data_IF_986240160616
#
_entry.id   IF_986240160616
#
_cell.length_a   1.000
_cell.length_b   1.000
_cell.length_c   1.000
_cell.angle_alpha   90.00
_cell.angle_beta   90.00
_cell.angle_gamma   90.00
#
_symmetry.space_group_name_H-M   'P 1'
#
loop_
_entity.id
_entity.type
_entity.pdbx_description
1 polymer ?
#
# COMPACT_ATOMS: atom_id res chain seq x y z
N UNK A 1 -40.59 -20.58 -1.78
CA UNK A 1 -41.03 -19.69 -0.78
C UNK A 1 -40.45 -18.97 -0.18
N UNK A 2 -39.88 -17.36 0.17
CA UNK A 2 -39.41 -16.88 1.14
C UNK A 2 -38.42 -17.57 2.27
N UNK A 3 -37.56 -16.60 1.56
CA UNK A 3 -36.49 -15.81 2.35
C UNK A 3 -36.00 -15.56 3.81
N UNK A 4 -34.75 -15.31 3.59
CA UNK A 4 -34.69 -14.33 4.18
C UNK A 4 -32.51 -13.79 4.12
N UNK A 5 -32.59 -12.92 2.76
CA UNK A 5 -31.46 -11.80 2.97
C UNK A 5 -31.19 -11.41 4.25
N UNK A 6 -29.73 -11.07 4.78
CA UNK A 6 -29.48 -10.01 5.44
C UNK A 6 -27.64 -10.17 6.76
N UNK A 7 -26.94 -9.57 5.62
CA UNK A 7 -25.85 -9.30 6.22
C UNK A 7 -24.83 -8.20 5.12
N UNK A 8 -25.19 -7.45 4.59
CA UNK A 8 -24.55 -6.31 3.36
C UNK A 8 -25.30 -4.94 3.72
N UNK A 9 -25.86 -4.51 5.11
CA UNK A 9 -26.41 -3.29 4.80
C UNK A 9 -25.81 -2.01 5.80
N UNK A 10 -25.16 -2.72 6.84
CA UNK A 10 -23.80 -1.70 7.51
C UNK A 10 -23.49 -0.72 7.65
N UNK A 11 -22.43 -1.06 6.44
CA UNK A 11 -21.47 -0.10 5.33
C UNK A 11 -21.69 0.78 4.89
N UNK A 12 -23.50 1.04 4.33
CA UNK A 12 -23.26 1.94 3.67
C UNK A 12 -24.70 3.22 3.96
N UNK A 13 -25.06 2.98 5.66
CA UNK A 13 -25.66 4.00 6.07
C UNK A 13 -24.75 4.79 7.01
N UNK A 14 -23.55 5.24 7.19
CA UNK A 14 -23.10 6.23 7.97
C UNK A 14 -22.42 7.14 6.61
N UNK A 15 -22.43 6.97 5.27
CA UNK A 15 -21.65 7.41 4.09
C UNK A 15 -23.27 8.62 3.66
N UNK A 16 -24.11 8.31 4.19
CA UNK A 16 -25.08 9.16 3.07
C UNK A 16 -25.59 9.45 4.33
N UNK A 17 -25.67 9.48 5.75
CA UNK A 17 -25.76 10.66 7.14
C UNK A 17 -24.70 11.72 7.25
N UNK A 18 -23.70 11.96 6.23
CA UNK A 18 -22.71 12.79 6.10
C UNK A 18 -23.02 13.59 5.03
N UNK A 19 -23.89 13.22 4.17
CA UNK A 19 -24.43 13.92 2.91
C UNK A 19 -25.06 15.11 3.05
N UNK A 20 -25.87 15.29 4.36
CA UNK A 20 -27.22 15.91 4.56
C UNK A 20 -26.59 16.98 5.57
N UNK A 21 -25.45 17.12 5.57
CA UNK A 21 -24.97 18.37 6.88
C UNK A 21 -24.16 19.32 6.46
N UNK A 22 -23.61 19.38 4.94
CA UNK A 22 -23.15 20.19 3.98
C UNK A 22 -24.19 21.10 3.57
N UNK A 23 -25.23 21.03 3.61
CA UNK A 23 -26.45 22.12 2.75
C UNK A 23 -27.53 23.13 3.55
N UNK A 24 -26.19 23.65 4.58
CA UNK A 24 -27.24 25.10 5.12
C UNK A 24 -25.73 25.85 5.77
N UNK A 25 -25.16 26.51 4.62
CA UNK A 25 -24.54 27.59 5.05
C UNK A 25 -24.43 28.61 4.09
N UNK A 26 -25.59 29.00 3.16
CA UNK A 26 -25.39 29.78 2.16
C UNK A 26 -26.07 31.44 2.57
N UNK A 27 -25.17 32.03 2.81
CA UNK A 27 -25.26 33.56 3.03
C UNK A 27 -24.60 34.41 3.22
N UNK A 28 -23.56 35.05 3.02
CA UNK A 28 -22.82 36.42 3.22
C UNK A 28 -21.64 36.53 1.91
N UNK A 29 -21.56 37.53 1.41
CA UNK A 29 -20.75 37.62 0.08
C UNK A 29 -19.65 38.61 1.03
N UNK A 30 -18.24 38.44 1.01
CA UNK A 30 -17.16 39.53 0.86
C UNK A 30 -17.31 39.77 -0.31
N UNK A 31 -17.15 40.93 -0.90
CA UNK A 31 -16.55 42.04 -2.43
C UNK A 31 -15.21 42.10 -1.91
N UNK A 32 -14.07 41.08 -2.35
CA UNK A 32 -12.87 41.19 -2.80
C UNK A 32 -12.82 41.24 -4.19
N UNK A 33 -12.17 42.82 -4.81
CA UNK A 33 -11.47 43.45 -5.54
C UNK A 33 -9.86 42.52 -5.79
N UNK A 34 -9.93 41.30 -6.40
CA UNK A 34 -8.55 40.92 -7.17
C UNK A 34 -8.29 41.55 -8.14
N UNK A 35 -7.02 42.50 -8.38
CA UNK A 35 -6.45 42.58 -9.53
C UNK A 35 -5.83 41.48 -10.06
N UNK A 36 -6.35 41.25 -11.18
CA UNK A 36 -5.65 40.63 -12.55
C UNK A 36 -4.05 40.99 -12.85
N UNK A 37 -3.51 40.00 -12.51
CA UNK A 37 -2.08 39.61 -12.58
C UNK A 37 -1.76 38.06 -12.50
N UNK A 38 -1.31 38.42 -13.68
CA UNK A 38 -0.60 36.71 -14.16
C UNK A 38 -0.37 36.10 -13.56
N UNK A 39 -1.21 34.60 -13.44
CA UNK A 39 -0.60 33.15 -13.25
C UNK A 39 -1.14 32.30 -14.11
N UNK A 40 -0.19 32.29 -15.30
CA UNK A 40 0.26 31.12 -16.54
C UNK A 40 1.37 30.80 -16.21
N UNK A 41 1.22 29.49 -16.13
CA UNK A 41 2.46 28.70 -16.08
C UNK A 41 3.15 28.21 -15.16
N UNK A 42 2.55 26.90 -14.42
CA UNK A 42 2.77 25.87 -13.20
C UNK A 42 1.47 24.97 -13.13
N UNK A 43 1.11 24.41 -14.64
CA UNK A 43 0.31 23.03 -14.69
C UNK A 43 1.04 22.12 -15.49
N UNK A 44 2.22 22.40 -16.31
CA UNK A 44 2.54 21.42 -17.15
C UNK A 44 3.85 20.51 -16.73
N UNK A 45 5.03 20.78 -15.66
CA UNK A 45 5.42 19.69 -14.81
C UNK A 45 5.32 18.96 -14.40
N UNK A 46 3.71 19.01 -13.50
CA UNK A 46 3.27 17.68 -12.90
C UNK A 46 2.79 16.57 -13.70
N UNK A 47 2.59 17.54 -14.97
CA UNK A 47 1.87 15.91 -16.22
C UNK A 47 2.78 15.71 -16.65
N UNK A 48 3.99 15.48 -16.86
CA UNK A 48 5.00 14.61 -17.68
C UNK A 48 5.35 13.76 -16.45
N UNK A 49 5.76 14.32 -15.29
CA UNK A 49 6.11 13.17 -14.43
C UNK A 49 4.85 12.28 -13.65
N UNK A 50 3.98 11.75 -13.78
CA UNK A 50 2.87 11.63 -13.43
C UNK A 50 2.99 10.61 -14.45
N UNK A 51 2.85 10.68 -16.25
CA UNK A 51 2.96 10.09 -16.96
C UNK A 51 4.03 8.88 -16.74
N UNK A 52 5.03 9.41 -16.29
CA UNK A 52 6.54 8.01 -15.80
C UNK A 52 6.03 6.90 -14.69
N UNK A 53 4.99 7.83 -13.68
CA UNK A 53 4.79 7.11 -12.34
C UNK A 53 3.70 5.70 -13.13
N UNK A 54 2.70 6.34 -14.09
CA UNK A 54 1.88 5.69 -14.41
C UNK A 54 2.34 4.35 -15.37
N UNK A 55 3.45 4.60 -15.74
CA UNK A 55 4.02 3.60 -16.85
C UNK A 55 4.44 2.32 -15.88
N UNK A 56 4.54 2.50 -14.64
CA UNK A 56 5.37 1.05 -13.68
C UNK A 56 3.71 0.65 -13.60
N UNK A 57 2.90 0.50 -13.91
CA UNK A 57 1.21 0.01 -13.66
C UNK A 57 0.59 0.10 -14.54
N UNK A 58 1.24 0.53 -15.97
CA UNK A 58 0.33 0.32 -17.54
C UNK A 58 -0.90 -0.94 -17.50
N UNK A 59 0.02 -2.17 -17.13
CA UNK A 59 -0.36 -3.23 -17.88
C UNK A 59 0.19 -4.34 -16.62
N UNK A 60 -0.65 -6.04 -16.40
CA UNK A 60 0.02 -6.65 -15.92
C UNK A 60 1.29 -7.48 -15.63
N UNK A 61 1.71 -6.78 -16.79
CA UNK A 61 3.38 -7.02 -16.69
C UNK A 61 4.47 -5.82 -16.61
N UNK A 62 4.00 -4.72 -16.11
CA UNK A 62 4.56 -3.64 -15.87
C UNK A 62 5.40 -3.47 -14.62
N UNK A 63 6.65 -3.27 -14.71
CA UNK A 63 7.63 -3.47 -13.31
C UNK A 63 7.03 -3.31 -11.76
N UNK A 64 5.98 -1.97 -11.90
CA UNK A 64 5.20 -2.06 -10.46
C UNK A 64 4.45 -2.96 -10.54
N UNK A 65 4.11 -3.73 -10.98
CA UNK A 65 2.79 -4.73 -11.34
C UNK A 65 3.55 -6.06 -11.02
N UNK A 66 5.07 -6.22 -11.30
CA UNK A 66 5.44 -7.52 -10.98
C UNK A 66 6.49 -7.59 -9.65
N UNK A 67 6.96 -5.92 -9.09
CA UNK A 67 7.41 -5.78 -7.84
C UNK A 67 5.94 -6.08 -6.87
N UNK A 68 5.00 -5.57 -6.59
CA UNK A 68 3.60 -6.02 -5.61
C UNK A 68 3.23 -8.04 -6.03
N UNK A 69 3.33 -8.23 -6.81
CA UNK A 69 3.17 -10.11 -7.17
C UNK A 69 4.54 -10.35 -6.81
N UNK A 70 5.46 -9.98 -6.85
CA UNK A 70 6.41 -10.89 -5.85
C UNK A 70 6.64 -10.40 -4.44
N UNK A 71 6.26 -8.93 -3.85
CA UNK A 71 5.89 -8.21 -2.44
C UNK A 71 4.57 -9.71 -1.62
N UNK A 72 3.79 -10.25 -2.56
CA UNK A 72 3.11 -10.92 -2.38
C UNK A 72 3.36 -12.28 -2.26
N UNK A 73 3.81 -12.65 -2.89
CA UNK A 73 4.68 -13.89 -3.09
C UNK A 73 3.86 -14.71 -4.35
N UNK A 74 2.90 -14.50 -4.76
CA UNK A 74 2.20 -14.58 -6.04
C UNK A 74 2.93 -14.73 -7.40
N UNK A 75 4.39 -13.91 -7.27
CA UNK A 75 5.20 -14.08 -7.85
C UNK A 75 6.50 -14.72 -7.68
N UNK A 76 8.11 -15.05 -8.28
CA UNK A 76 9.00 -14.76 -8.66
C UNK A 76 9.68 -13.77 -8.69
N UNK A 77 10.71 -13.32 -8.55
CA UNK A 77 11.60 -11.89 -8.34
C UNK A 77 11.83 -12.13 -10.43
N UNK A 78 11.67 -12.97 -11.15
CA UNK A 78 11.40 -13.14 -12.78
C UNK A 78 10.09 -12.90 -13.25
N UNK A 79 9.08 -12.84 -12.31
CA UNK A 79 7.61 -12.47 -12.53
C UNK A 79 6.89 -13.86 -12.95
N UNK A 80 7.49 -14.71 -12.67
CA UNK A 80 6.90 -16.75 -13.22
C UNK A 80 5.64 -16.57 -12.23
N UNK A 81 4.60 -16.97 -12.40
CA UNK A 81 3.41 -17.04 -11.26
C UNK A 81 3.87 -18.34 -9.97
N UNK A 82 3.65 -18.10 -9.21
CA UNK A 82 3.66 -19.56 -8.38
C UNK A 82 2.67 -19.81 -7.69
N UNK A 83 2.58 -20.69 -6.93
CA UNK A 83 1.04 -21.61 -6.88
C UNK A 83 0.15 -20.77 -6.22
N UNK A 84 0.51 -19.75 -5.41
CA UNK A 84 -0.28 -18.44 -4.53
C UNK A 84 -1.00 -17.48 -5.75
N UNK A 85 -0.52 -17.44 -6.61
CA UNK A 85 -1.49 -16.33 -7.55
C UNK A 85 -2.67 -17.14 -8.13
N UNK A 86 -2.48 -18.29 -8.35
CA UNK A 86 -4.03 -19.27 -8.92
C UNK A 86 -5.08 -19.31 -7.85
N UNK A 87 -4.71 -19.90 -6.08
CA UNK A 87 -5.30 -19.03 -5.18
C UNK A 87 -4.75 -19.27 -4.23
N UNK A 88 -5.19 -18.52 -3.25
CA UNK A 88 -4.42 -19.35 -1.58
C UNK A 88 -6.01 -18.71 -0.49
N UNK A 89 -5.80 -19.31 0.57
CA UNK A 89 -6.61 -19.02 1.70
C UNK A 89 -5.60 -18.03 2.90
N UNK A 90 -6.05 -16.61 2.87
CA UNK A 90 -5.27 -16.13 3.53
C UNK A 90 -5.66 -16.20 5.16
N UNK A 91 -4.04 -16.84 6.15
CA UNK A 91 -3.83 -17.05 7.05
C UNK A 91 -4.53 -16.38 8.25
N UNK A 92 -4.77 -14.72 8.06
CA UNK A 92 -5.27 -13.96 8.90
C UNK A 92 -6.49 -13.16 8.80
N UNK A 93 -7.38 -13.85 7.81
CA UNK A 93 -9.12 -13.39 7.55
C UNK A 93 -9.60 -14.63 7.05
N UNK A 94 -8.90 -15.63 6.63
CA UNK A 94 -9.99 -16.72 6.17
C UNK A 94 -10.52 -16.72 4.88
N UNK A 95 -10.32 -15.97 4.13
CA UNK A 95 -11.12 -15.31 2.61
C UNK A 95 -9.78 -15.96 1.26
N UNK A 96 -10.39 -16.25 0.24
CA UNK A 96 -9.60 -16.89 -1.01
C UNK A 96 -8.86 -15.77 -1.82
N UNK A 97 -7.83 -15.38 -1.96
CA UNK A 97 -6.94 -14.73 -2.60
C UNK A 97 -6.63 -15.02 -4.16
N UNK A 98 -6.59 -13.97 -5.24
CA UNK A 98 -6.36 -14.59 -6.82
C UNK A 98 -5.73 -13.58 -7.00
N UNK A 99 -4.67 -13.99 -8.44
CA UNK A 99 -4.23 -13.04 -9.13
C UNK A 99 -2.83 -12.03 -8.67
N UNK A 100 -2.23 -11.15 -8.86
CA UNK A 100 -1.18 -10.54 -8.83
C UNK A 100 -1.04 -9.90 -7.44
N UNK A 101 -2.23 -9.61 -6.68
CA UNK A 101 -2.46 -8.22 -6.03
C UNK A 101 -2.83 -9.11 -4.78
N UNK A 102 -2.92 -10.76 -4.77
CA UNK A 102 -4.26 -11.02 -3.49
C UNK A 102 -5.57 -10.80 -3.52
N UNK A 103 -5.73 -10.48 -4.56
CA UNK A 103 -7.67 -9.90 -4.67
C UNK A 103 -8.52 -10.75 -4.21
N UNK A 104 -9.21 -10.59 -2.94
CA UNK A 104 -10.21 -11.04 -1.76
C UNK A 104 -11.46 -11.58 -2.90
N UNK A 105 -11.64 -11.78 -3.73
CA UNK A 105 -12.73 -11.59 -4.68
C UNK A 105 -13.75 -10.41 -5.09
N UNK A 106 -13.32 -9.41 -5.61
CA UNK A 106 -13.76 -8.49 -5.89
C UNK A 106 -13.70 -9.03 -7.36
N UNK A 107 -12.90 -9.69 -8.09
CA UNK A 107 -13.16 -9.74 -9.60
C UNK A 107 -13.82 -11.06 -9.71
N UNK A 108 -14.13 -11.47 -8.82
CA UNK A 108 -14.95 -12.79 -8.69
C UNK A 108 -14.25 -14.27 -8.71
N UNK A 109 -14.68 -15.30 -9.40
CA UNK A 109 -13.70 -16.35 -9.53
C UNK A 109 -12.51 -16.31 -10.99
N UNK A 110 -12.88 -15.17 -11.33
CA UNK A 110 -11.40 -15.07 -12.33
C UNK A 110 -10.33 -14.45 -12.59
N UNK A 111 -9.09 -15.14 -12.86
CA UNK A 111 -7.92 -14.66 -12.46
C UNK A 111 -7.62 -13.28 -13.31
N UNK A 112 -8.08 -13.21 -14.88
CA UNK A 112 -7.82 -11.93 -15.41
C UNK A 112 -9.03 -10.13 -14.96
N UNK A 113 -9.97 -11.13 -14.32
CA UNK A 113 -10.78 -10.17 -13.98
C UNK A 113 -10.13 -9.54 -12.19
N UNK A 114 -9.75 -10.77 -11.91
CA UNK A 114 -8.91 -10.45 -10.57
C UNK A 114 -7.67 -9.43 -10.63
N UNK A 115 -6.65 -10.06 -11.72
CA UNK A 115 -5.59 -8.59 -12.29
C UNK A 115 -6.09 -7.66 -12.74
N UNK A 116 -7.35 -7.21 -13.41
CA UNK A 116 -7.64 -6.48 -13.81
C UNK A 116 -8.30 -5.26 -12.90
N UNK A 117 -9.14 -5.74 -11.64
CA UNK A 117 -9.54 -4.84 -10.65
C UNK A 117 -8.09 -4.53 -9.95
N UNK A 118 -7.49 -5.52 -9.69
CA UNK A 118 -6.11 -5.18 -8.94
C UNK A 118 -5.29 -3.97 -9.62
N UNK A 119 -5.66 -3.94 -10.65
CA UNK A 119 -4.12 -2.71 -11.62
C UNK A 119 -5.28 -1.16 -11.70
N UNK A 120 -6.80 -1.32 -11.76
CA UNK A 120 -8.02 -0.73 -11.64
C UNK A 120 -7.49 0.03 -10.32
N UNK A 121 -7.56 -0.98 -9.03
CA UNK A 121 -7.65 -0.10 -7.89
C UNK A 121 -6.46 0.27 -7.39
N UNK A 122 -5.16 0.18 -8.14
CA UNK A 122 -3.53 0.07 -7.91
C UNK A 122 -3.38 1.90 -8.80
N UNK A 123 -4.07 1.96 -9.41
CA UNK A 123 -3.77 3.13 -10.45
C UNK A 123 -4.82 4.16 -10.26
N UNK A 124 -5.80 4.00 -9.51
CA UNK A 124 -7.03 5.02 -9.02
C UNK A 124 -6.58 5.66 -7.92
N UNK A 125 -5.28 5.20 -7.10
CA UNK A 125 -4.72 5.31 -5.80
C UNK A 125 -3.82 6.07 -6.02
N UNK A 126 -2.64 6.10 -7.08
CA UNK A 126 -1.25 7.24 -7.27
C UNK A 126 -1.67 8.52 -7.05
N UNK A 127 -2.72 9.08 -7.84
CA UNK A 127 -2.61 10.46 -7.99
C UNK A 127 -2.39 10.74 -6.13
N UNK A 128 -3.17 9.95 -5.49
CA UNK A 128 -3.69 10.50 -4.23
C UNK A 128 -1.91 10.33 -3.29
N UNK A 129 -2.01 9.10 -3.50
CA UNK A 129 -0.37 8.95 -2.73
C UNK A 129 1.31 9.41 -3.90
N UNK A 130 0.86 10.00 -4.68
CA UNK A 130 1.85 11.33 -5.24
C UNK A 130 2.12 12.19 -4.34
N UNK A 131 0.50 12.82 -4.47
CA UNK A 131 0.38 14.17 -3.82
C UNK A 131 0.65 14.29 -2.28
N UNK A 132 0.66 12.89 -1.75
CA UNK A 132 1.13 12.75 -0.29
C UNK A 132 2.55 12.80 0.20
N UNK A 133 3.36 11.54 -1.16
CA UNK A 133 4.68 12.19 -0.96
C UNK A 133 5.53 13.61 -1.12
N UNK A 134 5.00 14.25 -2.08
CA UNK A 134 5.16 15.44 -2.62
C UNK A 134 5.11 16.42 -1.44
N UNK A 135 3.66 16.20 -0.84
CA UNK A 135 3.56 17.23 0.57
C UNK A 135 5.00 16.68 1.56
N UNK A 136 5.03 15.44 1.70
CA UNK A 136 6.31 14.96 2.72
C UNK A 136 7.88 15.76 1.83
N UNK A 137 8.00 15.81 1.08
CA UNK A 137 9.11 16.28 0.23
C UNK A 137 9.96 15.72 -0.46
N UNK A 138 9.00 14.41 -0.83
CA UNK A 138 10.07 13.55 -1.06
C UNK A 138 9.19 13.91 -3.08
N UNK A 139 10.34 13.85 -4.10
CA UNK A 139 9.42 13.56 -5.35
C UNK A 139 9.37 11.94 -5.81
N UNK A 140 8.71 11.16 -5.98
CA UNK A 140 8.30 10.53 -6.40
C UNK A 140 9.36 9.27 -7.33
N UNK A 141 9.33 9.84 -8.68
CA UNK A 141 10.42 10.15 -9.59
C UNK A 141 11.67 9.52 -9.45
N UNK A 142 11.77 10.48 -8.54
CA UNK A 142 13.24 10.00 -7.96
C UNK A 142 13.04 8.89 -6.91
N UNK A 143 12.31 8.67 -6.47
CA UNK A 143 12.15 7.42 -5.58
C UNK A 143 11.66 6.82 -5.56
N UNK A 144 11.59 5.99 -6.62
CA UNK A 144 10.63 4.72 -7.45
C UNK A 144 10.29 3.67 -6.17
N UNK A 145 11.55 2.94 -5.34
CA UNK A 145 11.43 1.93 -4.53
C UNK A 145 10.72 2.57 -3.05
N UNK A 146 10.63 3.51 -2.72
CA UNK A 146 9.99 4.08 -1.66
C UNK A 146 8.31 4.03 -2.40
N UNK A 147 8.01 4.75 -3.51
CA UNK A 147 6.96 4.66 -4.08
C UNK A 147 6.25 3.40 -4.53
N UNK A 148 6.96 2.60 -5.05
CA UNK A 148 6.09 1.17 -4.93
C UNK A 148 6.08 0.36 -4.06
N UNK A 149 6.60 0.74 -2.63
CA UNK A 149 6.64 0.37 -1.55
C UNK A 149 5.22 1.05 -0.80
N UNK A 150 5.27 2.28 -1.34
CA UNK A 150 3.82 2.80 -0.73
C UNK A 150 3.01 2.48 -1.54
N UNK A 151 2.29 1.86 -2.34
CA UNK A 151 1.06 1.54 -3.33
C UNK A 151 1.42 -0.10 -2.84
N UNK A 152 2.32 -0.96 -2.31
CA UNK A 152 2.28 -2.08 -1.43
C UNK A 152 1.59 -2.38 -0.75
N UNK A 153 2.28 -1.05 0.40
CA UNK A 153 1.12 -0.87 1.26
C UNK A 153 -0.34 -0.31 1.97
N UNK A 154 -0.59 -0.03 0.40
CA UNK A 154 -2.03 -0.04 -0.13
C UNK A 154 -3.07 -1.01 -0.79
N UNK A 155 -1.64 -2.00 -1.07
CA UNK A 155 -2.66 -3.49 -1.52
C UNK A 155 -2.65 -4.27 -0.13
N UNK A 156 -1.74 -4.18 1.02
CA UNK A 156 -1.73 -4.93 2.02
C UNK A 156 -2.19 -4.37 3.40
N UNK A 157 -2.65 -3.05 3.71
CA UNK A 157 -3.66 -2.60 4.44
C UNK A 157 -4.76 -1.49 4.45
N UNK A 158 -5.24 -0.95 5.11
CA UNK A 158 -5.98 0.05 5.61
C UNK A 158 -5.56 1.29 4.53
N UNK A 159 -6.46 2.15 3.94
CA UNK A 159 -5.77 3.49 3.35
C UNK A 159 -5.50 4.11 4.57
N UNK A 160 -5.47 4.05 5.84
CA UNK A 160 -4.54 5.02 6.69
C UNK A 160 -3.43 4.52 6.66
N UNK A 161 -3.19 3.32 6.59
CA UNK A 161 -1.83 2.80 6.94
C UNK A 161 -0.85 3.52 5.52
N UNK A 162 -1.39 3.33 4.12
CA UNK A 162 -0.50 4.06 2.96
C UNK A 162 -0.37 5.26 3.23
N UNK A 163 -1.52 6.37 3.50
CA UNK A 163 -1.58 7.47 3.54
C UNK A 163 -0.25 8.19 4.49
N UNK A 164 0.02 7.47 5.39
CA UNK A 164 0.83 7.71 6.97
C UNK A 164 2.00 7.78 6.64
N UNK A 165 2.49 6.48 5.33
CA UNK A 165 3.59 6.36 5.52
C UNK A 165 4.81 7.41 4.63
N UNK A 166 4.57 8.43 3.61
CA UNK A 166 5.08 9.32 3.02
C UNK A 166 5.88 10.46 4.03
N UNK A 167 4.72 10.48 5.52
CA UNK A 167 5.21 11.40 6.80
C UNK A 167 6.38 10.69 7.21
N UNK A 168 6.28 9.73 7.52
CA UNK A 168 6.84 8.68 8.35
C UNK A 168 8.62 8.10 7.46
N UNK A 169 8.38 8.25 6.55
CA UNK A 169 9.42 8.10 5.52
C UNK A 169 10.56 8.83 5.66
N UNK A 170 9.45 10.69 5.24
CA UNK A 170 10.74 11.64 5.13
C UNK A 170 10.80 11.81 6.70
N UNK A 171 10.45 11.23 8.24
CA UNK A 171 10.89 11.41 9.14
C UNK A 171 12.57 10.68 9.53
N UNK A 172 12.20 9.75 8.82
CA UNK A 172 13.41 8.33 9.06
C UNK A 172 14.29 9.02 8.33
N UNK A 173 14.43 9.46 6.75
CA UNK A 173 15.45 10.33 6.45
C UNK A 173 16.00 11.24 7.05
N UNK A 174 14.96 12.05 7.69
CA UNK A 174 15.72 13.30 8.51
C UNK A 174 16.53 12.81 9.83
N UNK A 175 16.10 11.13 10.31
CA UNK A 175 17.21 10.33 11.22
C UNK A 175 18.32 10.40 11.15
N UNK A 176 18.99 10.40 9.48
CA UNK A 176 19.40 9.74 8.81
C UNK A 176 19.79 8.62 8.32
N UNK A 177 18.56 7.66 8.54
CA UNK A 177 18.49 6.31 8.17
C UNK A 177 18.68 6.34 6.12
N UNK A 178 19.81 5.28 6.40
CA UNK A 178 19.85 5.34 4.74
C UNK A 178 18.22 4.62 4.22
N UNK A 179 18.05 4.84 2.34
CA UNK A 179 17.04 4.51 2.13
C UNK A 179 16.47 3.37 2.32
N UNK A 180 17.39 2.61 2.22
CA UNK A 180 16.27 0.93 2.70
C UNK A 180 16.11 0.99 3.97
N UNK A 181 17.03 1.51 5.22
CA UNK A 181 15.71 1.25 6.46
C UNK A 181 15.10 2.31 6.60
N UNK A 182 15.18 3.55 5.71
CA UNK A 182 13.96 4.37 6.09
C UNK A 182 12.57 4.06 5.69
N UNK A 183 12.60 3.18 4.60
CA UNK A 183 11.40 2.50 3.94
C UNK A 183 10.89 1.66 4.75
N UNK A 184 11.81 0.35 5.51
CA UNK A 184 11.46 -0.26 6.58
C UNK A 184 10.72 0.53 7.66
N UNK A 185 11.08 0.96 8.09
CA UNK A 185 11.01 2.26 9.30
C UNK A 185 9.40 2.74 8.92
N UNK A 186 9.28 3.18 7.78
CA UNK A 186 8.16 3.75 7.49
C UNK A 186 6.74 2.91 7.24
N UNK A 187 7.29 1.61 6.93
CA UNK A 187 6.38 1.22 6.40
C UNK A 187 5.52 0.02 7.75
N UNK A 188 6.60 0.44 8.85
CA UNK A 188 6.55 -0.44 10.14
C UNK A 188 5.60 0.91 10.61
N UNK A 189 5.83 2.18 11.07
CA UNK A 189 5.49 2.96 11.42
C UNK A 189 4.14 4.05 10.96
N UNK A 190 3.95 3.55 9.91
CA UNK A 190 2.38 3.70 9.48
C UNK A 190 1.33 3.16 10.05
N UNK A 191 1.55 1.49 10.78
CA UNK A 191 0.65 1.27 11.21
C UNK A 191 0.35 1.89 12.50
N UNK A 192 1.16 2.22 13.41
CA UNK A 192 0.87 3.59 14.50
C UNK A 192 0.22 3.97 14.03
N UNK A 193 -1.02 4.11 15.43
CA UNK A 193 -2.52 4.72 15.47
C UNK A 193 -2.06 6.44 15.96
N UNK A 194 -2.85 7.45 16.38
CA UNK A 194 -2.76 8.37 17.29
C UNK A 194 -2.49 8.62 18.48
N UNK A 195 -3.33 7.26 19.43
CA UNK A 195 -2.33 7.13 20.41
C UNK A 195 -1.44 6.28 20.67
N UNK A 196 -0.72 5.99 19.43
CA UNK A 196 1.07 5.89 20.03
C UNK A 196 1.14 4.38 19.88
N UNK A 197 -0.08 3.70 19.38
CA UNK A 197 0.08 2.05 19.42
C UNK A 197 0.18 1.13 18.18
N UNK A 198 0.83 0.11 18.22
CA UNK A 198 0.84 -0.25 16.84
C UNK A 198 -0.28 -1.35 16.23
N UNK A 199 -0.89 -1.35 15.47
CA UNK A 199 -1.98 -2.10 15.06
C UNK A 199 -1.60 -2.79 13.53
N UNK A 200 -1.61 -4.28 13.69
CA UNK A 200 -1.52 -4.69 12.74
C UNK A 200 -2.15 -6.58 12.89
N UNK A 201 -3.34 -5.75 13.87
CA UNK A 201 -4.20 -7.50 13.80
C UNK A 201 -4.76 -7.68 15.63
N UNK A 202 -5.04 -8.61 16.25
CA UNK A 202 -4.98 -9.17 17.78
C UNK A 202 -4.91 -10.58 17.44
N UNK A 203 -5.41 -11.14 19.07
CA UNK A 203 -4.59 -12.39 18.90
C UNK A 203 -5.66 -13.11 18.09
N UNK A 204 -6.91 -12.90 17.38
CA UNK A 204 -7.43 -14.08 16.82
C UNK A 204 -7.19 -13.32 14.91
N UNK A 205 -7.39 -12.82 14.82
CA UNK A 205 -6.86 -12.14 13.44
C UNK A 205 -5.59 -10.83 13.26
N UNK A 206 -5.45 -11.73 11.65
CA UNK A 206 -4.59 -9.90 11.23
C UNK A 206 -2.89 -10.81 11.34
N UNK A 207 -1.84 -9.45 11.36
CA UNK A 207 0.05 -9.96 11.15
C UNK A 207 -0.35 -10.34 13.08
N UNK A 208 -0.53 -9.84 13.53
CA UNK A 208 -0.10 -10.33 15.10
C UNK A 208 -0.84 -11.54 15.85
N UNK A 209 -1.64 -12.03 15.03
CA UNK A 209 -2.20 -13.44 15.08
C UNK A 209 -1.53 -14.54 14.46
N UNK A 210 -0.89 -14.46 13.62
CA UNK A 210 -0.07 -14.70 12.39
C UNK A 210 1.48 -14.81 13.46
N UNK A 211 1.89 -13.67 13.71
CA UNK A 211 2.91 -13.99 14.77
C UNK A 211 3.18 -14.43 15.61
N UNK A 212 2.32 -14.61 16.79
CA UNK A 212 1.21 -14.97 18.07
C UNK A 212 1.24 -16.75 17.90
N UNK A 213 1.21 -17.28 16.50
CA UNK A 213 0.88 -18.32 16.07
C UNK A 213 2.13 -19.39 16.39
N UNK A 214 2.04 -20.12 17.69
CA UNK A 214 3.22 -21.21 17.77
C UNK A 214 3.61 -21.91 16.92
N UNK A 215 2.58 -22.46 15.92
CA UNK A 215 2.98 -23.12 15.18
C UNK A 215 3.79 -22.82 13.74
N UNK A 216 3.89 -21.72 13.84
CA UNK A 216 4.76 -20.70 12.74
C UNK A 216 6.13 -19.80 13.29
N UNK A 217 6.69 -21.11 13.17
CA UNK A 217 8.68 -21.21 13.63
C UNK A 217 9.52 -19.95 13.35
N UNK A 218 8.94 -19.68 12.12
CA UNK A 218 9.64 -17.98 11.40
C UNK A 218 9.06 -16.72 12.21
N UNK A 219 8.11 -16.73 12.89
CA UNK A 219 8.04 -15.61 13.67
C UNK A 219 8.23 -15.95 14.93
N UNK A 220 7.97 -17.38 15.39
CA UNK A 220 7.84 -17.74 17.18
C UNK A 220 9.65 -17.42 17.56
N UNK A 221 10.12 -17.92 16.79
CA UNK A 221 12.07 -17.70 16.83
C UNK A 221 12.65 -17.00 16.85
N UNK A 222 12.11 -15.76 16.16
CA UNK A 222 12.71 -14.35 16.19
C UNK A 222 12.04 -13.36 16.97
N UNK A 223 10.62 -13.42 17.32
CA UNK A 223 10.28 -12.81 18.53
C UNK A 223 10.50 -13.23 19.64
N UNK A 224 11.33 -14.62 19.99
CA UNK A 224 10.99 -15.15 21.16
C UNK A 224 11.84 -14.02 22.51
N UNK A 225 12.96 -12.94 21.94
CA UNK A 225 13.28 -12.14 22.82
C UNK A 225 12.65 -11.16 23.78
N UNK A 226 11.54 -10.91 22.93
CA UNK A 226 10.66 -9.63 23.49
C UNK A 226 9.63 -10.40 23.94
N UNK A 227 8.82 -9.94 25.15
CA UNK A 227 7.76 -10.10 26.01
C UNK A 227 6.56 -9.61 24.78
N UNK A 228 5.86 -11.13 24.66
CA UNK A 228 4.37 -10.80 23.60
C UNK A 228 3.83 -9.63 23.70
N UNK A 229 3.29 -9.14 22.94
CA UNK A 229 2.12 -8.13 23.09
C UNK A 229 3.47 -6.80 23.62
N UNK A 230 4.32 -6.90 23.58
CA UNK A 230 4.92 -5.69 24.18
C UNK A 230 5.22 -4.39 22.78
N UNK A 231 5.72 -3.46 22.94
CA UNK A 231 6.61 -2.50 21.80
C UNK A 231 7.11 -3.08 20.73
N UNK A 232 8.57 -3.57 21.48
CA UNK A 232 9.21 -4.36 20.76
C UNK A 232 8.69 -5.55 20.01
N UNK A 233 8.01 -6.21 20.63
CA UNK A 233 7.37 -7.77 19.99
C UNK A 233 6.40 -6.98 18.70
N UNK A 234 5.69 -5.92 19.01
CA UNK A 234 4.39 -5.41 17.99
C UNK A 234 5.46 -4.69 16.74
N UNK A 235 6.49 -4.22 17.09
CA UNK A 235 7.53 -3.67 16.02
C UNK A 235 8.21 -4.57 15.28
N UNK A 236 8.65 -5.41 15.90
CA UNK A 236 9.73 -6.62 15.22
C UNK A 236 8.27 -7.38 14.35
N UNK A 237 7.28 -7.44 15.14
CA UNK A 237 6.30 -8.72 13.59
C UNK A 237 5.86 -7.87 13.09
N UNK A 238 5.53 -6.46 12.76
CA UNK A 238 5.55 -6.07 11.49
C UNK A 238 6.48 -5.92 10.79
N UNK A 239 7.73 -5.81 11.25
CA UNK A 239 9.09 -5.63 10.61
C UNK A 239 9.80 -6.72 9.67
N UNK A 240 9.44 -8.03 10.68
CA UNK A 240 9.59 -9.03 9.82
C UNK A 240 8.99 -9.21 8.66
N UNK A 241 7.40 -9.05 8.68
CA UNK A 241 6.83 -9.21 7.49
C UNK A 241 7.24 -7.68 6.24
N UNK A 242 7.04 -6.72 6.62
CA UNK A 242 7.53 -5.82 6.15
C UNK A 242 9.08 -5.44 5.05
N UNK A 243 9.63 -6.37 6.18
CA UNK A 243 11.39 -6.73 5.39
C UNK A 243 11.04 -7.40 4.36
N UNK A 244 10.33 -8.99 4.22
CA UNK A 244 10.25 -9.80 3.21
C UNK A 244 9.30 -8.79 1.82
N UNK A 245 8.48 -8.19 2.08
CA UNK A 245 8.00 -7.36 1.26
C UNK A 245 8.48 -6.49 0.63
N UNK A 246 9.21 -5.45 1.27
CA UNK A 246 10.51 -4.82 0.90
C UNK A 246 11.69 -5.75 -0.07
N UNK A 247 11.58 -6.40 0.24
CA UNK A 247 13.29 -7.16 -0.07
C UNK A 247 12.43 -7.70 -1.13
N UNK A 248 11.53 -8.06 -1.72
CA UNK A 248 10.99 -8.51 -2.92
C UNK A 248 11.15 -7.50 -3.91
N UNK A 249 10.16 -6.53 -3.76
CA UNK A 249 10.29 -4.99 -4.38
C UNK A 249 11.66 -4.69 -5.04
N UNK A 250 12.64 -4.69 -3.92
CA UNK A 250 13.84 -4.30 -4.20
C UNK A 250 14.52 -4.97 -5.13
N UNK A 251 14.30 -6.50 -4.97
CA UNK A 251 15.35 -7.49 -6.35
C UNK A 251 14.74 -7.21 -7.68
N UNK A 252 13.23 -7.16 -7.70
CA UNK A 252 12.65 -6.94 -9.00
C UNK A 252 13.19 -5.56 -9.56
N UNK A 253 13.32 -4.41 -8.62
CA UNK A 253 14.05 -2.96 -9.36
C UNK A 253 15.41 -3.71 -9.75
N UNK A 254 16.20 -3.87 -9.09
CA UNK A 254 17.71 -4.66 -9.28
C UNK A 254 17.49 -5.02 -10.47
N UNK A 255 17.06 -6.04 -10.42
CA UNK A 255 17.16 -7.28 -11.77
C UNK A 255 16.41 -6.02 -13.08
N UNK A 256 15.76 -5.75 -13.03
CA UNK A 256 15.17 -4.41 -14.12
C UNK A 256 16.59 -3.43 -14.34
N UNK A 257 17.09 -3.13 -13.65
CA UNK A 257 18.53 -2.58 -13.82
C UNK A 257 19.55 -3.32 -14.64
N UNK A 258 19.90 -4.43 -13.86
CA UNK A 258 20.89 -4.72 -14.55
C UNK A 258 20.57 -5.41 -15.91
N UNK A 259 19.14 -5.65 -16.34
CA UNK A 259 18.91 -6.10 -17.66
C UNK A 259 18.79 -5.04 -18.74
N UNK A 260 18.54 -3.93 -18.07
CA UNK A 260 18.94 -2.14 -18.90
C UNK A 260 20.25 -2.62 -19.25
N UNK A 261 20.54 -2.46 -18.47
CA UNK A 261 22.07 -2.35 -18.30
C UNK A 261 23.08 -3.30 -19.59
N UNK A 262 22.97 -4.65 -19.22
CA UNK A 262 22.91 -5.69 -20.32
C UNK A 262 22.31 -5.54 -21.45
N UNK A 263 21.50 -4.54 -21.90
CA UNK A 263 21.05 -4.84 -23.33
C UNK A 263 21.45 -3.34 -24.00
N UNK A 264 22.64 -2.47 -23.32
CA UNK A 264 22.98 -1.54 -23.54
C UNK A 264 24.30 -1.33 -23.75
N UNK A 265 24.96 -2.72 -23.66
CA UNK A 265 26.23 -3.38 -23.44
C UNK A 265 26.37 -3.90 -25.14
#
# INVERSE_FOLDING_TARGET
>A
MKHSLKLGYKWDLLNILLLFLITSFSLSKPVIKFVSDSVENISETSGLDSKSLNTLFANNSSLGVLAICAAEGNCTIDGKKTSLYYYHVDPGNRIGNRGWCSDQGRGGNNLDNADAVCLKRTRSRIPRLVGKLQNAGIKPEQNIEAFINNLDQWNQASPRVSDAFPKKYAYALRKGLNTKEAILWARVEAFRKSNGELEAGNSRVGLFSICANPQNTYYTTKLRQYSMWSEPWRWNCIALDQRRRQGAINKVLMRNENNLNNKNS
#
